data_IF_208348109958
#
_entry.id   IF_208348109958
#
_cell.length_a   1.000
_cell.length_b   1.000
_cell.length_c   1.000
_cell.angle_alpha   90.00
_cell.angle_beta   90.00
_cell.angle_gamma   90.00
#
_symmetry.space_group_name_H-M   'P 1'
#
loop_
_entity.id
_entity.type
_entity.pdbx_description
1 polymer ?
#
# COMPACT_ATOMS: atom_id res chain seq x y z
N UNK A 1 11.91 -6.84 12.94
CA UNK A 1 11.85 -8.17 11.40
C UNK A 1 12.73 -9.47 11.77
N UNK A 2 12.06 -10.24 11.15
CA UNK A 2 12.70 -11.37 11.06
C UNK A 2 14.06 -11.90 10.40
N UNK A 3 14.98 -11.63 10.45
CA UNK A 3 16.17 -11.68 9.81
C UNK A 3 16.56 -12.88 9.39
N UNK A 4 16.35 -13.68 9.59
CA UNK A 4 16.24 -15.29 9.62
C UNK A 4 15.47 -16.09 8.81
N UNK A 5 14.33 -15.26 8.63
CA UNK A 5 13.56 -15.93 6.92
C UNK A 5 14.08 -16.17 5.73
N UNK A 6 14.12 -17.14 5.52
CA UNK A 6 14.32 -17.68 4.23
C UNK A 6 14.04 -17.19 2.85
N UNK A 7 14.33 -16.49 2.08
CA UNK A 7 14.00 -15.79 1.08
C UNK A 7 14.49 -16.13 -0.30
N UNK A 8 13.38 -15.76 -1.35
CA UNK A 8 13.66 -16.32 -2.62
C UNK A 8 14.23 -15.51 -3.36
N UNK A 9 15.23 -15.46 -4.31
CA UNK A 9 15.98 -14.25 -5.20
C UNK A 9 15.99 -15.00 -6.40
N UNK A 10 14.90 -13.92 -7.60
CA UNK A 10 14.76 -14.61 -8.84
C UNK A 10 15.42 -13.73 -9.96
N UNK A 11 16.27 -14.99 -10.75
CA UNK A 11 17.13 -13.42 -11.89
C UNK A 11 16.14 -13.97 -13.25
N UNK A 12 15.67 -12.61 -13.94
CA UNK A 12 15.11 -12.61 -15.21
C UNK A 12 15.89 -11.78 -16.27
N UNK A 13 15.71 -12.73 -17.09
CA UNK A 13 15.93 -12.17 -18.37
C UNK A 13 14.45 -10.45 -19.12
N UNK A 14 15.02 -9.60 -18.87
CA UNK A 14 13.90 -8.90 -19.21
C UNK A 14 13.04 -8.83 -20.72
N UNK A 15 12.01 -8.73 -20.93
CA UNK A 15 11.37 -8.60 -21.97
C UNK A 15 10.18 -7.77 -22.15
N UNK A 16 10.21 -7.13 -23.05
CA UNK A 16 9.21 -5.63 -23.42
C UNK A 16 7.72 -6.25 -23.80
N UNK A 17 7.41 -7.08 -23.49
CA UNK A 17 6.40 -7.93 -24.29
C UNK A 17 6.05 -8.43 -22.69
N UNK A 18 6.70 -8.65 -21.92
CA UNK A 18 6.12 -8.88 -20.19
C UNK A 18 6.28 -10.77 -19.95
N UNK A 19 7.33 -11.53 -21.27
CA UNK A 19 7.08 -12.85 -21.06
C UNK A 19 8.75 -12.88 -20.67
N UNK A 20 8.82 -12.29 -19.16
CA UNK A 20 10.57 -12.33 -18.82
C UNK A 20 10.36 -14.26 -18.58
N UNK A 21 11.97 -14.33 -19.18
CA UNK A 21 12.70 -15.58 -18.99
C UNK A 21 13.53 -15.46 -17.42
N UNK A 22 13.00 -17.20 -16.79
CA UNK A 22 14.08 -17.13 -15.97
C UNK A 22 15.21 -17.77 -16.16
N UNK A 23 16.46 -16.95 -15.37
CA UNK A 23 17.66 -17.02 -15.53
C UNK A 23 17.72 -18.37 -14.75
N UNK A 24 17.38 -17.99 -13.23
CA UNK A 24 17.60 -18.91 -12.32
C UNK A 24 17.38 -17.87 -10.86
N UNK A 25 17.39 -19.31 -10.13
CA UNK A 25 16.82 -18.63 -8.35
C UNK A 25 18.44 -19.29 -7.21
N UNK A 26 17.97 -18.23 -6.54
CA UNK A 26 18.54 -18.69 -5.06
C UNK A 26 18.11 -18.60 -4.09
N UNK A 27 18.42 -19.15 -2.57
CA UNK A 27 17.70 -18.47 -1.50
C UNK A 27 19.03 -18.15 -0.67
N UNK A 28 18.21 -17.29 0.39
CA UNK A 28 19.41 -16.24 1.56
C UNK A 28 18.65 -15.56 2.45
N UNK A 29 19.29 -15.36 3.52
CA UNK A 29 18.72 -14.22 4.64
C UNK A 29 19.02 -13.02 4.64
N UNK A 30 18.02 -12.25 5.13
CA UNK A 30 18.33 -10.80 5.49
C UNK A 30 19.81 -10.60 6.20
N UNK A 31 19.82 -11.27 7.49
CA UNK A 31 21.41 -12.04 8.20
C UNK A 31 22.67 -12.24 7.02
N UNK A 32 22.14 -12.93 5.92
CA UNK A 32 23.59 -13.31 5.39
C UNK A 32 23.85 -12.57 4.63
N UNK A 33 22.64 -11.41 3.74
CA UNK A 33 23.00 -10.44 3.14
C UNK A 33 23.56 -9.11 3.68
N UNK A 34 23.34 -8.93 4.76
CA UNK A 34 24.26 -7.88 6.02
C UNK A 34 25.22 -8.12 6.07
N UNK A 35 26.23 -9.31 5.67
CA UNK A 35 27.27 -9.58 6.05
C UNK A 35 28.65 -9.01 4.55
N UNK A 36 27.82 -8.11 3.97
CA UNK A 36 28.55 -7.42 2.84
C UNK A 36 29.40 -8.64 2.35
N UNK A 37 30.19 -7.93 1.10
CA UNK A 37 30.84 -8.55 0.00
C UNK A 37 32.08 -9.94 0.36
N UNK A 38 31.08 -10.96 1.09
CA UNK A 38 31.86 -12.10 1.49
C UNK A 38 31.11 -13.38 0.76
N UNK A 39 32.44 -14.59 1.25
CA UNK A 39 31.68 -15.97 0.20
C UNK A 39 30.42 -16.04 0.64
N UNK A 40 29.95 -15.90 1.23
CA UNK A 40 28.58 -15.60 2.01
C UNK A 40 28.04 -15.67 1.65
N UNK A 41 28.22 -14.35 0.47
CA UNK A 41 27.15 -13.33 -0.34
C UNK A 41 27.40 -13.55 -1.62
N UNK A 42 27.91 -14.94 -2.08
CA UNK A 42 28.18 -15.17 -3.52
C UNK A 42 27.31 -16.23 -3.69
N UNK A 43 26.38 -16.59 -4.87
CA UNK A 43 25.38 -16.97 -4.84
C UNK A 43 25.19 -17.26 -6.36
N UNK A 44 25.20 -18.92 -6.69
CA UNK A 44 25.37 -19.32 -7.38
C UNK A 44 23.57 -19.52 -8.51
N UNK A 45 23.29 -19.16 -9.55
CA UNK A 45 21.38 -18.86 -10.26
C UNK A 45 21.68 -20.49 -10.14
N UNK A 46 20.35 -20.92 -10.54
CA UNK A 46 20.25 -22.35 -10.14
C UNK A 46 18.63 -22.05 -11.23
N UNK A 47 18.66 -22.87 -12.16
CA UNK A 47 17.29 -22.72 -13.21
C UNK A 47 16.72 -24.29 -13.46
N UNK A 48 15.60 -24.60 -12.34
CA UNK A 48 14.97 -25.91 -12.06
C UNK A 48 14.63 -26.65 -13.38
N UNK A 49 14.01 -25.92 -14.60
CA UNK A 49 13.87 -26.50 -15.89
C UNK A 49 14.89 -26.83 -16.05
N UNK A 50 16.06 -26.74 -16.63
CA UNK A 50 17.26 -26.56 -17.10
C UNK A 50 18.26 -27.86 -16.21
N UNK A 51 18.07 -27.61 -14.77
CA UNK A 51 18.71 -29.18 -14.11
C UNK A 51 17.51 -30.13 -13.93
N UNK A 52 16.61 -30.37 -14.26
CA UNK A 52 15.24 -31.47 -14.38
C UNK A 52 15.41 -32.19 -15.51
N UNK A 53 15.70 -31.28 -16.85
CA UNK A 53 16.09 -31.37 -18.09
C UNK A 53 17.22 -32.70 -18.01
N UNK A 54 18.24 -32.39 -17.20
CA UNK A 54 19.75 -33.50 -16.89
C UNK A 54 19.15 -34.27 -16.28
N UNK A 55 18.59 -34.30 -15.22
CA UNK A 55 18.50 -35.19 -14.20
C UNK A 55 17.40 -36.64 -14.48
N UNK A 56 17.11 -36.67 -15.91
CA UNK A 56 16.35 -37.57 -16.50
C UNK A 56 17.08 -38.37 -17.23
N UNK A 57 18.39 -38.33 -17.62
CA UNK A 57 19.01 -38.72 -18.56
C UNK A 57 19.94 -39.27 -17.95
N UNK A 58 20.19 -39.75 -16.64
CA UNK A 58 21.41 -40.27 -16.32
C UNK A 58 22.26 -39.91 -15.49
N UNK A 59 22.86 -38.94 -14.67
CA UNK A 59 23.68 -37.99 -13.66
C UNK A 59 23.83 -38.75 -12.64
N UNK A 60 25.30 -39.01 -12.28
CA UNK A 60 25.24 -38.98 -11.17
C UNK A 60 25.93 -37.90 -10.20
N UNK A 61 25.41 -38.14 -9.17
CA UNK A 61 25.74 -36.64 -7.90
C UNK A 61 27.70 -36.48 -7.95
N UNK A 62 28.16 -35.75 -8.13
CA UNK A 62 29.22 -35.41 -7.86
C UNK A 62 29.21 -34.10 -6.55
N UNK A 63 29.92 -34.57 -5.99
CA UNK A 63 29.56 -33.59 -4.78
C UNK A 63 31.36 -32.52 -4.96
N UNK A 64 31.14 -31.18 -4.93
CA UNK A 64 32.51 -30.48 -5.18
C UNK A 64 32.10 -29.04 -4.11
N UNK A 65 32.19 -29.55 -3.28
CA UNK A 65 31.19 -27.80 -2.26
C UNK A 65 29.62 -27.72 -2.19
N UNK A 66 29.39 -26.52 -2.10
CA UNK A 66 28.07 -26.06 -2.23
C UNK A 66 27.44 -26.16 -4.00
N UNK A 67 28.51 -26.80 -4.65
CA UNK A 67 28.29 -26.72 -6.62
C UNK A 67 27.28 -28.00 -6.51
N UNK A 68 26.23 -27.90 -7.21
CA UNK A 68 25.58 -29.33 -7.56
C UNK A 68 25.68 -29.05 -9.35
N UNK A 69 26.22 -30.61 -9.86
CA UNK A 69 26.77 -30.51 -11.30
C UNK A 69 25.38 -31.98 -11.53
N UNK A 70 25.42 -31.57 -12.83
CA UNK A 70 23.87 -32.02 -13.45
C UNK A 70 24.40 -32.64 -15.39
N UNK A 71 23.92 -33.92 -16.11
CA UNK A 71 24.78 -34.31 -16.84
C UNK A 71 23.28 -34.48 -18.30
N UNK A 72 23.90 -33.74 -19.26
CA UNK A 72 23.05 -34.68 -20.00
C UNK A 72 23.36 -34.27 -21.74
N UNK A 73 23.77 -35.48 -22.53
CA UNK A 73 24.09 -35.84 -23.90
C UNK A 73 25.58 -34.84 -23.77
N UNK A 74 26.53 -35.40 -23.22
CA UNK A 74 28.29 -34.38 -23.26
C UNK A 74 27.70 -33.21 -22.69
N UNK A 75 27.05 -32.07 -21.89
CA UNK A 75 26.93 -31.73 -21.87
C UNK A 75 26.17 -31.26 -20.29
N UNK A 76 27.20 -30.23 -19.90
CA UNK A 76 27.19 -30.32 -17.85
C UNK A 76 26.33 -28.91 -17.78
N UNK A 77 25.28 -29.37 -17.16
CA UNK A 77 24.50 -28.24 -16.51
C UNK A 77 25.19 -27.63 -15.12
N UNK A 78 25.79 -27.15 -14.89
CA UNK A 78 27.02 -26.48 -14.05
C UNK A 78 25.55 -25.16 -13.26
N UNK A 79 25.45 -24.34 -13.15
CA UNK A 79 25.01 -23.25 -13.13
C UNK A 79 24.19 -22.20 -14.01
N UNK A 80 23.40 -21.40 -14.21
CA UNK A 80 22.85 -20.00 -14.82
C UNK A 80 23.52 -18.74 -14.54
N UNK A 81 25.29 -18.71 -14.15
CA UNK A 81 25.54 -17.59 -13.76
C UNK A 81 25.68 -17.31 -12.46
N UNK A 82 26.60 -16.16 -11.80
CA UNK A 82 26.66 -16.14 -10.43
C UNK A 82 25.94 -14.94 -10.17
N UNK A 83 25.73 -14.57 -8.75
CA UNK A 83 25.69 -13.06 -8.49
C UNK A 83 26.10 -12.99 -6.57
N UNK A 84 26.98 -11.68 -7.10
CA UNK A 84 27.80 -10.91 -5.50
C UNK A 84 26.74 -10.23 -5.08
N UNK A 85 26.47 -9.81 -3.82
CA UNK A 85 26.28 -8.97 -3.03
C UNK A 85 27.74 -7.87 -2.93
N UNK A 86 27.56 -6.97 -3.25
CA UNK A 86 28.98 -5.52 -3.11
C UNK A 86 28.27 -4.97 -1.69
N UNK A 87 27.22 -4.39 -1.50
CA UNK A 87 26.79 -4.10 -0.27
C UNK A 87 25.40 -4.11 -0.07
N UNK A 88 24.90 -3.96 1.20
CA UNK A 88 23.53 -4.18 1.99
C UNK A 88 23.53 -3.16 3.43
N UNK A 89 22.28 -2.13 3.54
CA UNK A 89 21.69 -1.51 4.11
C UNK A 89 20.74 -1.66 4.68
N UNK A 90 20.53 -2.21 6.36
CA UNK A 90 18.92 -1.88 6.81
C UNK A 90 18.84 -0.90 7.16
N UNK A 91 17.71 -0.03 6.84
CA UNK A 91 17.34 1.39 7.47
C UNK A 91 16.14 1.45 8.18
N UNK A 92 16.10 1.90 9.38
CA UNK A 92 14.89 2.40 10.07
C UNK A 92 14.20 2.83 8.99
N UNK A 93 12.53 2.40 8.69
CA UNK A 93 11.78 3.16 7.95
C UNK A 93 10.40 3.38 9.05
N UNK A 94 9.83 4.81 9.68
CA UNK A 94 9.17 4.74 10.54
C UNK A 94 7.46 4.52 10.08
N UNK A 95 6.50 3.44 10.54
CA UNK A 95 5.12 3.35 10.11
C UNK A 95 4.15 4.53 10.39
N UNK A 96 3.27 4.48 9.81
CA UNK A 96 1.68 5.46 10.18
C UNK A 96 1.85 5.66 11.70
N UNK A 97 1.79 4.12 12.55
CA UNK A 97 1.75 4.91 13.79
C UNK A 97 3.20 5.23 14.64
N UNK A 98 3.96 4.84 14.03
CA UNK A 98 5.46 5.72 14.88
C UNK A 98 4.90 7.66 14.55
N UNK A 99 4.71 7.76 13.60
CA UNK A 99 4.14 9.02 13.69
C UNK A 99 2.98 9.20 14.24
N UNK A 100 1.57 8.62 14.58
CA UNK A 100 0.88 9.26 15.24
C UNK A 100 1.05 9.14 16.76
N UNK A 101 2.04 7.96 17.62
CA UNK A 101 2.48 7.55 18.63
C UNK A 101 3.80 8.82 18.88
N UNK A 102 4.18 9.64 17.87
CA UNK A 102 4.77 10.43 18.18
C UNK A 102 3.96 11.86 18.24
N UNK A 103 2.84 12.04 18.00
CA UNK A 103 1.76 13.29 18.38
C UNK A 103 1.48 13.70 17.28
N UNK A 104 2.04 12.79 15.91
CA UNK A 104 1.34 13.58 14.82
C UNK A 104 -0.29 13.79 14.97
N UNK A 105 -0.64 14.27 14.62
CA UNK A 105 -2.48 14.13 14.42
C UNK A 105 -2.96 14.36 12.79
N UNK A 106 -4.05 14.05 12.41
CA UNK A 106 -4.72 14.16 11.27
C UNK A 106 -5.94 14.97 11.18
N UNK A 107 -5.44 16.04 10.59
CA UNK A 107 -6.76 17.03 10.74
C UNK A 107 -7.44 16.97 9.69
N UNK A 108 -9.04 17.08 9.63
CA UNK A 108 -9.93 16.82 9.00
C UNK A 108 -10.83 17.90 8.47
N UNK A 109 -11.25 17.96 7.49
CA UNK A 109 -12.44 19.05 7.30
C UNK A 109 -13.31 17.86 6.40
N UNK A 110 -14.46 18.44 6.59
CA UNK A 110 -15.76 17.74 5.65
C UNK A 110 -16.22 19.27 4.89
N UNK A 111 -16.30 18.46 3.17
CA UNK A 111 -17.29 19.55 2.32
C UNK A 111 -18.60 19.05 1.93
N UNK A 112 -19.51 19.31 2.28
CA UNK A 112 -21.29 18.95 1.88
C UNK A 112 -21.30 19.73 0.70
N UNK A 113 -21.96 18.57 -0.70
CA UNK A 113 -22.76 19.42 -1.72
C UNK A 113 -24.10 19.59 -1.32
N UNK A 114 -24.95 20.98 -1.29
CA UNK A 114 -25.67 21.25 -1.30
C UNK A 114 -26.56 21.68 -2.40
N UNK A 115 -25.91 21.51 -3.61
CA UNK A 115 -26.52 21.96 -5.14
C UNK A 115 -28.03 20.87 -5.54
N UNK A 116 -28.38 21.56 -5.89
CA UNK A 116 -30.02 20.98 -6.89
C UNK A 116 -29.95 19.99 -7.32
N UNK A 117 -28.85 19.30 -7.58
CA UNK A 117 -28.93 18.31 -8.23
C UNK A 117 -28.88 16.91 -7.59
N UNK A 118 -29.16 17.42 -6.28
CA UNK A 118 -29.33 16.43 -5.18
C UNK A 118 -31.08 16.58 -4.73
N UNK A 119 -31.92 17.15 -5.14
CA UNK A 119 -33.46 17.02 -5.53
C UNK A 119 -33.24 17.90 -3.90
N UNK A 120 -34.87 18.00 -3.75
CA UNK A 120 -35.22 18.86 -2.67
C UNK A 120 -35.24 18.24 -1.39
N UNK A 121 -34.30 18.55 -0.02
CA UNK A 121 -34.66 17.82 1.15
C UNK A 121 -35.87 17.00 1.72
N UNK A 122 -37.61 17.85 1.46
CA UNK A 122 -38.77 17.02 2.04
C UNK A 122 -38.86 15.88 0.86
N UNK A 123 -38.04 15.23 -0.17
CA UNK A 123 -38.41 14.76 -1.01
C UNK A 123 -37.72 13.13 -0.74
N UNK A 124 -38.42 12.36 -0.34
CA UNK A 124 -38.02 10.76 -0.31
C UNK A 124 -36.91 10.50 -1.32
N UNK A 125 -36.95 10.90 -2.48
CA UNK A 125 -35.93 10.49 -3.77
C UNK A 125 -34.56 11.63 -3.30
N UNK A 126 -34.52 12.54 -2.55
CA UNK A 126 -32.99 13.24 -2.34
C UNK A 126 -32.30 12.84 -1.92
N UNK A 127 -31.00 12.96 -2.26
CA UNK A 127 -29.77 12.43 -1.25
C UNK A 127 -29.50 13.04 0.19
N UNK A 128 -30.41 14.04 0.26
CA UNK A 128 -29.88 15.08 1.52
C UNK A 128 -31.50 14.65 2.33
N UNK A 129 -32.82 13.81 1.72
CA UNK A 129 -33.92 13.07 2.61
C UNK A 129 -33.42 13.04 4.20
N UNK A 130 -34.05 13.56 5.31
CA UNK A 130 -33.56 13.12 6.62
C UNK A 130 -35.08 12.21 6.87
N UNK A 131 -34.35 11.31 6.96
CA UNK A 131 -35.54 9.80 7.49
C UNK A 131 -35.13 9.25 8.75
N UNK A 132 -36.11 9.28 10.03
CA UNK A 132 -35.69 9.06 11.07
C UNK A 132 -35.55 7.50 11.43
N UNK A 133 -35.65 6.89 9.94
CA UNK A 133 -35.63 5.27 10.53
C UNK A 133 -33.91 5.15 9.93
N UNK A 134 -33.64 5.53 9.01
CA UNK A 134 -32.18 5.30 8.75
C UNK A 134 -31.27 6.51 7.54
N UNK A 135 -30.12 6.82 8.03
CA UNK A 135 -29.71 7.67 7.74
C UNK A 135 -29.38 8.14 6.11
N UNK A 136 -28.69 9.06 5.33
CA UNK A 136 -28.27 9.21 3.93
C UNK A 136 -27.45 8.99 3.47
N UNK A 137 -27.17 9.47 2.40
CA UNK A 137 -25.52 9.11 1.91
C UNK A 137 -24.60 9.75 2.82
N UNK A 138 -24.72 11.21 2.30
CA UNK A 138 -24.24 12.18 3.07
C UNK A 138 -23.98 11.53 4.47
N UNK A 139 -24.74 11.54 5.56
CA UNK A 139 -24.77 11.17 6.97
C UNK A 139 -24.21 9.79 7.11
N UNK A 140 -24.41 9.02 6.47
CA UNK A 140 -23.67 7.75 6.37
C UNK A 140 -22.01 7.82 6.12
N UNK A 141 -22.12 8.64 4.89
CA UNK A 141 -19.98 8.92 4.51
C UNK A 141 -19.73 9.91 5.43
N UNK A 142 -20.27 10.58 6.33
CA UNK A 142 -19.83 11.25 7.61
C UNK A 142 -19.54 10.44 8.56
N UNK A 143 -20.66 9.24 9.07
CA UNK A 143 -20.48 9.22 10.22
C UNK A 143 -19.12 7.87 9.96
N UNK A 144 -19.31 7.30 9.07
CA UNK A 144 -18.39 6.11 8.34
C UNK A 144 -16.83 6.51 8.93
N UNK A 145 -16.31 7.67 7.89
CA UNK A 145 -15.02 8.13 7.87
C UNK A 145 -14.70 8.65 9.27
N UNK A 146 -15.57 9.70 9.90
CA UNK A 146 -15.86 10.59 10.77
C UNK A 146 -15.42 9.79 12.23
N UNK A 147 -15.86 8.61 12.26
CA UNK A 147 -15.99 7.74 13.50
C UNK A 147 -14.82 7.26 13.48
N UNK A 148 -14.13 7.12 12.63
CA UNK A 148 -12.62 6.35 12.61
C UNK A 148 -11.28 7.44 12.65
N UNK A 149 -11.51 8.54 12.21
CA UNK A 149 -10.76 9.60 11.83
C UNK A 149 -10.45 10.95 13.27
N UNK A 150 -11.95 10.63 13.61
CA UNK A 150 -11.84 11.74 15.43
C UNK A 150 -10.82 11.36 16.42
N UNK A 151 -10.39 9.44 16.09
CA UNK A 151 -9.65 9.50 17.46
C UNK A 151 -7.68 9.64 16.93
N UNK A 152 -7.67 10.17 15.65
CA UNK A 152 -6.30 10.26 15.14
C UNK A 152 -6.36 12.15 15.29
N UNK A 153 -7.52 13.08 15.85
CA UNK A 153 -7.41 14.65 16.33
C UNK A 153 -7.86 14.54 17.84
N UNK A 154 -6.87 15.48 18.28
CA UNK A 154 -6.92 15.63 19.72
C UNK A 154 -7.78 16.32 20.30
N UNK A 155 -8.23 17.17 19.56
CA UNK A 155 -9.65 18.28 19.85
C UNK A 155 -10.63 17.88 19.37
N UNK A 156 -10.74 16.92 18.15
CA UNK A 156 -11.98 16.58 17.85
C UNK A 156 -12.24 17.74 17.23
N UNK A 157 -12.07 18.67 16.64
CA UNK A 157 -13.01 19.84 15.97
C UNK A 157 -12.68 19.74 15.15
N UNK A 158 -13.80 19.88 13.64
CA UNK A 158 -13.86 19.62 12.27
C UNK A 158 -14.58 20.84 11.56
N UNK A 159 -13.71 21.04 10.78
CA UNK A 159 -13.88 22.58 10.24
C UNK A 159 -15.17 21.80 8.96
N UNK A 160 -16.30 22.01 9.18
CA UNK A 160 -17.62 21.45 7.96
C UNK A 160 -18.15 22.67 7.18
N UNK A 161 -17.97 22.71 6.20
CA UNK A 161 -17.77 23.62 5.18
C UNK A 161 -19.41 22.81 4.22
N UNK A 162 -19.84 23.60 3.52
CA UNK A 162 -21.05 23.31 2.14
C UNK A 162 -21.04 24.02 1.23
N UNK A 163 -20.92 23.83 0.14
CA UNK A 163 -21.29 24.62 -1.23
C UNK A 163 -22.29 24.24 -1.86
N UNK A 164 -22.76 25.29 -2.82
CA UNK A 164 -23.40 24.86 -4.35
C UNK A 164 -25.04 25.42 -3.58
N UNK A 165 -25.44 26.35 -2.31
CA UNK A 165 -26.31 26.52 -2.10
C UNK A 165 -26.82 27.97 -2.20
N UNK A 166 -28.00 28.30 -2.09
CA UNK A 166 -28.29 30.26 -1.98
C UNK A 166 -28.48 30.21 -0.09
N UNK A 167 -28.01 30.82 0.26
CA UNK A 167 -27.69 31.46 1.57
C UNK A 167 -28.67 32.82 2.33
N UNK A 168 -29.22 32.64 3.35
CA UNK A 168 -30.08 34.01 3.46
C UNK A 168 -28.81 34.73 3.81
N UNK A 169 -29.41 36.15 4.14
CA UNK A 169 -30.67 36.76 4.14
C UNK A 169 -30.93 37.09 2.43
N UNK A 170 -30.17 36.97 1.92
CA UNK A 170 -30.72 37.34 0.16
C UNK A 170 -30.91 36.24 -0.80
N UNK A 171 -30.64 35.17 -0.60
CA UNK A 171 -30.60 33.93 -1.69
C UNK A 171 -30.58 34.44 -3.03
N UNK A 172 -29.79 35.41 -3.64
CA UNK A 172 -29.40 36.22 -4.72
C UNK A 172 -28.31 35.26 -5.16
N UNK A 173 -27.51 34.99 -4.80
CA UNK A 173 -26.00 34.30 -5.40
C UNK A 173 -25.80 32.60 -5.07
N UNK A 174 -25.15 32.06 -5.71
CA UNK A 174 -25.17 30.97 -4.75
C UNK A 174 -23.68 30.81 -4.44
N UNK A 175 -23.65 30.50 -2.94
CA UNK A 175 -22.85 30.42 -2.42
C UNK A 175 -22.03 29.04 -2.77
N UNK A 176 -20.48 29.39 -2.71
CA UNK A 176 -19.44 28.00 -3.38
C UNK A 176 -18.50 27.80 -1.94
N UNK A 177 -18.90 28.65 -0.68
CA UNK A 177 -18.79 28.04 0.59
C UNK A 177 -19.50 28.40 1.77
N UNK A 178 -19.61 28.23 2.56
CA UNK A 178 -20.17 28.50 3.36
C UNK A 178 -20.17 27.26 5.05
N UNK A 179 -20.11 28.19 6.22
CA UNK A 179 -19.99 27.19 7.62
C UNK A 179 -20.67 26.54 7.65
N UNK A 180 -21.39 25.02 8.00
CA UNK A 180 -22.50 24.60 8.41
C UNK A 180 -23.35 24.75 9.64
N UNK A 181 -22.03 25.42 10.05
CA UNK A 181 -22.94 25.43 11.89
C UNK A 181 -23.87 27.00 11.94
N UNK A 182 -23.85 27.98 10.39
CA UNK A 182 -24.21 29.14 10.71
C UNK A 182 -23.37 29.99 10.99
N UNK A 183 -22.37 30.13 11.69
CA UNK A 183 -21.17 31.01 12.18
C UNK A 183 -20.13 31.43 10.91
N UNK A 184 -20.39 32.76 10.57
CA UNK A 184 -19.75 33.20 9.74
C UNK A 184 -18.60 33.48 9.81
N UNK A 185 -17.56 33.29 10.71
CA UNK A 185 -15.73 33.50 11.48
C UNK A 185 -15.38 31.69 11.94
N UNK A 186 -16.38 31.12 12.00
CA UNK A 186 -15.94 29.60 12.66
C UNK A 186 -16.36 28.26 11.98
N UNK A 187 -15.59 27.64 11.14
CA UNK A 187 -15.94 26.45 10.74
C UNK A 187 -16.15 25.43 11.22
N UNK A 188 -15.94 25.21 12.78
CA UNK A 188 -15.29 24.32 13.67
C UNK A 188 -16.61 23.67 14.18
N UNK A 189 -16.97 21.96 13.96
CA UNK A 189 -18.13 21.40 14.76
C UNK A 189 -17.22 20.48 16.07
N UNK A 190 -17.84 20.11 16.99
CA UNK A 190 -17.25 19.76 17.96
C UNK A 190 -17.75 18.09 17.65
N UNK A 191 -16.87 17.07 17.00
CA UNK A 191 -17.26 15.72 17.19
C UNK A 191 -18.08 15.72 16.18
N UNK A 192 -18.28 14.47 15.75
CA UNK A 192 -18.92 13.60 14.30
C UNK A 192 -20.50 13.43 15.03
N UNK A 193 -20.87 13.96 16.02
CA UNK A 193 -22.14 13.46 16.66
C UNK A 193 -23.19 14.93 16.60
#
# INVERSE_FOLDING_TARGET
GDYDRNIKIVCKEHSSRGNHKEIGTFYTTVRILMMGPTLENHYWLVNEYRRNKCSIFGCGRKNGGNNITYYKGGSMYKNSGEVRVNKAYVRQVFSFLDYIKGGTEISTFIAIDFTASNGEPDSPKSLHFINTSSPNQYTRAIQTVGEIIQEYDTDKFFAVLGFGAKMPPEYNDVSHEFFVNGDPTNPFCYRIE
#
